data_IF_896378161917
#
_entry.id   IF_896378161917
#
_cell.length_a   1.000
_cell.length_b   1.000
_cell.length_c   1.000
_cell.angle_alpha   90.00
_cell.angle_beta   90.00
_cell.angle_gamma   90.00
#
_symmetry.space_group_name_H-M   'P 1'
#
loop_
_entity.id
_entity.type
_entity.pdbx_description
1 polymer ?
#
# COMPACT_ATOMS: atom_id res chain seq x y z
N UNK A 1 24.39 -1.72 -23.04
CA UNK A 1 24.45 -1.63 -23.79
C UNK A 1 24.10 -0.63 -25.24
N UNK A 2 24.95 0.68 -24.92
CA UNK A 2 23.55 1.70 -25.04
C UNK A 2 22.90 1.61 -26.37
N UNK A 3 21.72 2.24 -26.40
CA UNK A 3 20.81 2.28 -27.26
C UNK A 3 20.98 3.72 -28.09
N UNK A 4 22.16 3.38 -29.10
CA UNK A 4 22.05 4.43 -30.01
C UNK A 4 21.62 4.79 -31.34
N UNK A 5 20.42 4.16 -31.55
CA UNK A 5 19.79 4.18 -32.23
C UNK A 5 17.69 3.06 -32.16
N UNK A 6 16.97 3.74 -32.04
CA UNK A 6 15.61 3.36 -31.63
C UNK A 6 14.76 3.87 -32.76
N UNK A 7 13.87 2.75 -33.09
CA UNK A 7 12.95 3.04 -34.22
C UNK A 7 11.74 3.90 -33.82
N UNK A 8 11.66 4.38 -32.85
CA UNK A 8 10.65 5.24 -32.18
C UNK A 8 11.07 6.45 -31.46
N UNK A 9 11.07 7.49 -31.65
CA UNK A 9 11.04 8.82 -31.06
C UNK A 9 10.62 8.94 -29.17
N UNK A 10 11.57 8.48 -28.41
CA UNK A 10 11.45 8.85 -27.39
C UNK A 10 12.23 9.88 -26.75
N UNK A 11 11.75 10.40 -25.64
CA UNK A 11 11.95 11.33 -24.61
C UNK A 11 12.83 10.88 -23.76
N UNK A 12 14.00 12.00 -23.47
CA UNK A 12 15.35 11.07 -22.41
C UNK A 12 14.72 9.99 -21.45
N UNK A 13 13.91 10.64 -20.56
CA UNK A 13 13.75 9.79 -20.00
C UNK A 13 13.27 8.46 -19.85
N UNK A 14 12.62 8.38 -20.91
CA UNK A 14 11.75 7.07 -21.51
C UNK A 14 12.85 6.41 -22.12
N UNK A 15 13.75 6.74 -22.62
CA UNK A 15 15.48 6.25 -23.25
C UNK A 15 15.49 5.16 -22.13
N UNK A 16 16.18 6.20 -20.82
CA UNK A 16 16.61 5.41 -19.48
C UNK A 16 15.87 3.99 -19.12
N UNK A 17 14.77 4.74 -19.14
CA UNK A 17 13.50 3.44 -18.86
C UNK A 17 13.96 2.77 -19.05
N UNK A 18 14.01 2.38 -20.63
CA UNK A 18 14.26 1.50 -21.49
C UNK A 18 14.92 0.74 -21.16
N UNK A 19 16.18 1.58 -21.38
CA UNK A 19 17.58 0.49 -21.24
C UNK A 19 17.70 -0.17 -19.48
N UNK A 20 16.85 0.69 -18.54
CA UNK A 20 16.91 -0.39 -17.83
C UNK A 20 16.19 -0.73 -17.45
N UNK A 21 14.88 -1.41 -18.07
CA UNK A 21 14.28 -2.61 -18.72
C UNK A 21 15.27 -3.76 -18.81
N UNK A 22 15.77 -3.22 -20.28
CA UNK A 22 17.18 -4.15 -20.87
C UNK A 22 17.84 -4.76 -20.37
N UNK A 23 18.16 -3.96 -19.06
CA UNK A 23 19.99 -4.17 -18.39
C UNK A 23 19.37 -4.85 -16.95
N UNK A 24 18.06 -4.73 -16.54
CA UNK A 24 17.78 -5.04 -15.15
C UNK A 24 16.15 -5.32 -14.78
N UNK A 25 15.48 -4.66 -15.11
CA UNK A 25 13.99 -4.91 -14.45
C UNK A 25 12.97 -5.89 -15.14
N UNK A 26 13.63 -5.76 -16.06
CA UNK A 26 13.11 -7.74 -17.43
C UNK A 26 13.48 -8.59 -16.31
N UNK A 27 14.55 -8.49 -15.65
CA UNK A 27 15.04 -9.80 -14.62
C UNK A 27 13.97 -10.43 -13.62
N UNK A 28 13.14 -9.39 -13.54
CA UNK A 28 12.25 -9.46 -12.59
C UNK A 28 10.94 -10.85 -12.97
N UNK A 29 11.00 -10.87 -14.59
CA UNK A 29 10.08 -10.90 -15.60
C UNK A 29 10.10 -12.65 -15.26
N UNK A 30 11.33 -13.17 -15.48
CA UNK A 30 12.14 -13.91 -15.64
C UNK A 30 11.58 -15.29 -14.48
N UNK A 31 10.75 -16.22 -14.37
CA UNK A 31 10.30 -17.29 -13.59
C UNK A 31 10.94 -18.21 -14.87
N UNK A 32 11.19 -18.49 -15.75
CA UNK A 32 11.58 -19.08 -16.65
C UNK A 32 13.33 -18.69 -16.76
N UNK A 33 14.17 -19.31 -16.26
CA UNK A 33 15.27 -19.35 -16.44
C UNK A 33 16.39 -19.79 -17.47
N UNK A 34 16.45 -20.71 -18.34
CA UNK A 34 16.74 -21.03 -19.64
C UNK A 34 16.71 -20.16 -20.68
N UNK A 35 15.59 -19.64 -20.95
CA UNK A 35 15.12 -18.71 -22.01
C UNK A 35 15.44 -16.81 -22.04
N UNK A 36 15.91 -16.57 -21.03
CA UNK A 36 15.44 -15.38 -20.45
C UNK A 36 15.75 -14.46 -21.41
N UNK A 37 16.97 -14.54 -22.10
CA UNK A 37 17.54 -13.31 -23.29
C UNK A 37 16.59 -13.96 -24.34
N UNK A 38 16.51 -14.61 -24.96
CA UNK A 38 15.47 -14.62 -26.22
C UNK A 38 14.18 -13.91 -25.57
N UNK A 39 13.73 -14.36 -24.55
CA UNK A 39 12.17 -13.70 -24.18
C UNK A 39 12.54 -12.16 -23.91
N UNK A 40 13.68 -11.75 -23.45
CA UNK A 40 13.63 -10.58 -22.97
C UNK A 40 13.66 -9.68 -24.61
N UNK A 41 14.49 -10.18 -25.51
CA UNK A 41 14.57 -9.78 -26.78
C UNK A 41 13.33 -9.83 -27.81
N UNK A 42 12.41 -10.62 -27.56
CA UNK A 42 10.92 -10.25 -27.85
C UNK A 42 10.46 -9.65 -27.59
N UNK A 43 10.39 -9.31 -25.91
CA UNK A 43 9.47 -8.54 -25.88
C UNK A 43 9.72 -6.96 -26.54
N UNK A 44 11.61 -6.62 -26.40
CA UNK A 44 11.89 -5.47 -27.11
C UNK A 44 11.51 -5.26 -27.98
N UNK A 45 11.41 -6.36 -29.14
CA UNK A 45 10.99 -6.39 -30.85
C UNK A 45 9.08 -6.54 -30.65
N UNK A 46 8.67 -6.28 -29.74
CA UNK A 46 6.83 -6.63 -29.73
C UNK A 46 6.90 -4.45 -29.53
N UNK A 47 7.95 -4.63 -28.62
CA UNK A 47 7.45 -2.94 -27.94
C UNK A 47 8.15 -2.55 -28.83
N UNK A 48 8.94 -2.36 -30.03
CA UNK A 48 9.75 -1.41 -31.23
C UNK A 48 9.51 -1.85 -32.35
N UNK A 49 8.43 -2.57 -32.59
CA UNK A 49 8.00 -3.36 -33.86
C UNK A 49 7.35 -2.57 -34.75
N UNK A 50 6.57 -1.38 -34.51
CA UNK A 50 5.91 -0.53 -35.05
C UNK A 50 5.15 0.63 -34.62
N UNK A 51 4.64 1.96 -34.82
CA UNK A 51 3.77 2.94 -34.36
C UNK A 51 2.51 2.17 -33.65
N UNK A 52 2.34 1.11 -33.79
CA UNK A 52 0.79 0.65 -33.75
C UNK A 52 0.76 0.98 -32.16
N UNK A 53 -1.06 1.17 -31.93
CA UNK A 53 -1.05 1.58 -30.30
C UNK A 53 -0.60 -0.11 -29.46
N UNK A 54 -0.81 -1.51 -30.45
CA UNK A 54 -0.23 -2.81 -29.20
C UNK A 54 1.10 -2.54 -29.15
N UNK A 55 2.16 -1.90 -30.21
CA UNK A 55 3.24 -1.54 -29.67
C UNK A 55 3.55 -0.66 -28.62
N UNK A 56 2.88 0.75 -28.94
CA UNK A 56 3.05 1.72 -27.31
C UNK A 56 2.35 0.94 -26.17
N UNK A 57 1.89 -0.05 -26.29
CA UNK A 57 1.44 -0.67 -25.05
C UNK A 57 2.21 -1.39 -24.85
N UNK A 58 3.00 -2.26 -25.46
CA UNK A 58 4.03 -2.76 -24.91
C UNK A 58 5.17 -2.37 -23.95
N UNK A 59 5.62 -1.17 -25.21
CA UNK A 59 6.52 -0.17 -24.65
C UNK A 59 6.40 0.77 -23.41
N UNK A 60 4.73 0.71 -22.92
CA UNK A 60 4.75 1.34 -21.85
C UNK A 60 4.14 0.68 -20.59
N UNK A 61 3.95 -0.25 -21.18
CA UNK A 61 4.38 -1.54 -19.55
C UNK A 61 5.84 -1.32 -19.07
N UNK A 62 6.70 -1.83 -20.24
CA UNK A 62 7.96 -2.28 -20.19
C UNK A 62 8.73 -0.91 -19.21
N UNK A 63 8.11 0.47 -19.79
CA UNK A 63 8.40 1.65 -18.48
C UNK A 63 7.87 2.05 -17.30
N UNK A 64 6.81 1.33 -16.84
CA UNK A 64 6.14 1.31 -15.99
C UNK A 64 6.67 0.33 -15.02
N UNK A 65 7.20 -0.81 -15.48
CA UNK A 65 8.18 -2.20 -14.74
C UNK A 65 8.93 -1.40 -14.26
N UNK A 66 9.96 -0.30 -15.30
CA UNK A 66 11.22 0.41 -15.19
C UNK A 66 11.45 0.86 -14.14
N UNK A 67 10.14 2.09 -14.16
CA UNK A 67 9.95 3.38 -13.12
C UNK A 67 9.85 1.97 -11.57
N UNK A 68 9.21 1.33 -11.62
CA UNK A 68 9.23 0.89 -10.48
C UNK A 68 10.12 0.00 -9.61
N UNK A 69 10.66 -0.43 -10.58
CA UNK A 69 11.80 -1.16 -10.22
C UNK A 69 13.17 -0.44 -9.62
N UNK A 70 13.09 1.31 -10.37
CA UNK A 70 14.09 1.89 -10.25
C UNK A 70 13.52 2.67 -9.06
N UNK A 71 12.43 3.28 -8.60
CA UNK A 71 11.92 4.46 -8.09
C UNK A 71 11.09 4.10 -6.93
N UNK A 72 10.47 2.74 -6.79
CA UNK A 72 9.30 1.92 -6.08
C UNK A 72 7.83 2.49 -6.84
N UNK A 73 7.13 2.83 -6.15
CA UNK A 73 5.47 3.19 -6.45
C UNK A 73 5.57 4.38 -6.37
N UNK A 74 5.81 5.23 -7.87
CA UNK A 74 5.59 6.47 -8.23
C UNK A 74 4.44 6.68 -9.25
N UNK A 75 4.35 8.09 -8.86
CA UNK A 75 3.32 8.90 -9.83
C UNK A 75 3.37 8.23 -11.20
N UNK A 76 4.95 8.32 -12.04
CA UNK A 76 5.11 7.81 -13.16
C UNK A 76 4.71 6.21 -13.69
N UNK A 77 4.66 5.66 -12.45
CA UNK A 77 4.14 3.89 -12.35
C UNK A 77 2.95 4.13 -13.41
N UNK A 78 2.00 4.95 -12.21
CA UNK A 78 0.81 4.79 -13.02
C UNK A 78 -0.15 5.35 -13.61
N UNK A 79 1.18 6.34 -13.70
CA UNK A 79 0.93 7.21 -15.68
C UNK A 79 1.41 6.14 -17.00
N UNK A 80 2.67 5.30 -16.72
CA UNK A 80 2.56 4.43 -17.97
C UNK A 80 1.74 3.69 -17.90
N UNK A 81 1.44 2.62 -16.69
CA UNK A 81 0.46 1.73 -16.29
C UNK A 81 -1.02 2.24 -17.46
N UNK A 82 -1.45 3.29 -16.75
CA UNK A 82 -2.74 3.96 -17.71
C UNK A 82 -2.48 4.37 -18.85
N UNK A 83 -1.29 5.01 -19.27
CA UNK A 83 -0.96 4.91 -20.75
C UNK A 83 -1.23 3.82 -21.81
N UNK A 84 -0.88 2.70 -21.12
CA UNK A 84 -0.69 0.98 -21.47
C UNK A 84 -2.04 0.91 -21.84
N UNK A 85 -2.87 0.57 -20.76
CA UNK A 85 -3.82 0.23 -20.64
C UNK A 85 -5.07 0.91 -21.84
N UNK A 86 -5.19 2.31 -21.66
CA UNK A 86 -6.13 3.03 -22.66
C UNK A 86 -5.58 2.75 -24.31
N UNK A 87 -4.13 2.61 -24.39
CA UNK A 87 -3.95 2.17 -25.73
C UNK A 87 -4.12 0.61 -26.16
N UNK A 88 -4.11 -0.37 -24.94
CA UNK A 88 -4.56 -1.57 -25.47
C UNK A 88 -6.30 -1.66 -25.70
N UNK A 89 -7.03 -0.55 -24.86
CA UNK A 89 -8.71 -0.35 -25.21
C UNK A 89 -8.70 -0.16 -26.77
N UNK A 90 -8.01 1.00 -26.83
CA UNK A 90 -8.10 1.25 -27.98
C UNK A 90 -7.76 0.61 -29.59
N UNK A 91 -6.90 -0.52 -29.31
CA UNK A 91 -6.35 -1.74 -30.47
C UNK A 91 -7.63 -2.48 -30.22
N UNK A 92 -8.75 -2.79 -28.92
CA UNK A 92 -9.50 -3.85 -29.80
C UNK A 92 -10.60 -3.35 -30.32
N UNK A 93 -10.98 -2.01 -30.41
CA UNK A 93 -12.25 -1.53 -31.04
C UNK A 93 -11.64 -2.01 -32.86
N UNK A 94 -10.66 -2.03 -32.93
CA UNK A 94 -9.71 -2.97 -34.79
C UNK A 94 -10.13 -4.07 -34.65
N UNK A 95 -10.42 -4.70 -35.58
CA UNK A 95 -10.33 -6.46 -35.52
C UNK A 95 -9.19 -7.02 -35.75
N UNK A 96 -8.70 -7.81 -34.57
CA UNK A 96 -7.35 -7.97 -34.24
C UNK A 96 -6.89 -8.52 -35.49
N UNK A 97 -5.64 -8.08 -35.69
CA UNK A 97 -4.79 -9.14 -36.43
C UNK A 97 -4.10 -10.24 -35.53
N UNK A 98 -3.40 -11.41 -36.37
CA UNK A 98 -3.01 -12.12 -35.43
C UNK A 98 -1.20 -11.80 -34.62
N UNK A 99 -0.75 -10.74 -35.21
CA UNK A 99 0.31 -10.27 -34.32
C UNK A 99 0.03 -9.15 -33.30
N UNK A 100 -1.01 -8.45 -33.47
CA UNK A 100 -1.42 -7.85 -32.92
C UNK A 100 -1.72 -8.42 -31.21
N UNK A 101 -2.36 -9.89 -31.20
CA UNK A 101 -2.59 -10.22 -29.76
C UNK A 101 -1.30 -10.72 -29.26
N UNK A 102 -0.05 -11.29 -29.86
CA UNK A 102 1.03 -11.40 -28.98
C UNK A 102 1.57 -10.38 -28.49
N UNK A 103 1.47 -9.37 -28.90
CA UNK A 103 1.89 -7.74 -28.20
C UNK A 103 0.53 -7.38 -27.24
N UNK A 104 -1.17 -7.43 -27.30
CA UNK A 104 -1.63 -7.65 -26.31
C UNK A 104 -1.10 -8.78 -25.20
N UNK A 105 -1.03 -9.66 -25.36
CA UNK A 105 -0.46 -11.07 -24.29
C UNK A 105 0.59 -10.38 -23.54
N UNK A 106 1.81 -9.68 -24.64
CA UNK A 106 3.03 -9.37 -24.07
C UNK A 106 2.64 -7.97 -23.23
N UNK A 107 2.43 -6.87 -23.34
CA UNK A 107 1.59 -5.91 -22.35
C UNK A 107 0.98 -6.48 -20.97
N UNK A 108 -0.06 -7.26 -21.41
CA UNK A 108 -0.81 -7.72 -20.28
C UNK A 108 0.31 -8.82 -19.38
N UNK A 109 0.73 -9.57 -19.61
CA UNK A 109 1.79 -9.98 -18.86
C UNK A 109 2.86 -9.16 -18.14
N UNK A 110 3.72 -7.94 -18.77
CA UNK A 110 4.39 -7.33 -18.06
C UNK A 110 2.94 -6.23 -16.88
N UNK A 111 2.02 -6.18 -17.50
CA UNK A 111 1.28 -5.36 -16.14
C UNK A 111 0.77 -6.33 -14.96
N UNK A 112 0.45 -7.83 -15.19
CA UNK A 112 -0.10 -8.37 -14.43
C UNK A 112 1.46 -8.58 -13.62
N UNK A 113 2.52 -9.14 -14.06
CA UNK A 113 3.59 -9.06 -13.37
C UNK A 113 3.65 -7.76 -12.06
N UNK A 114 3.70 -6.54 -13.00
CA UNK A 114 3.81 -5.23 -12.12
C UNK A 114 2.79 -5.06 -10.84
N UNK A 115 1.35 -5.32 -11.09
CA UNK A 115 0.32 -5.80 -10.19
C UNK A 115 0.89 -6.74 -8.93
N UNK A 116 1.71 -7.76 -9.45
CA UNK A 116 2.00 -8.45 -8.27
C UNK A 116 3.38 -8.02 -7.47
N UNK A 117 3.68 -7.62 -8.17
CA UNK A 117 4.80 -6.40 -7.60
C UNK A 117 4.61 -5.69 -6.82
N UNK A 118 3.79 -5.06 -7.18
CA UNK A 118 2.93 -3.75 -6.38
C UNK A 118 2.36 -3.90 -5.00
N UNK A 119 2.10 -4.97 -5.05
CA UNK A 119 0.81 -5.58 -4.04
C UNK A 119 1.92 -6.57 -3.33
N UNK A 120 3.18 -6.75 -3.50
CA UNK A 120 4.31 -7.36 -2.61
C UNK A 120 5.19 -6.12 -2.09
N UNK A 121 5.13 -4.65 -2.76
CA UNK A 121 6.22 -3.77 -2.33
C UNK A 121 4.85 -3.36 -1.21
N UNK A 122 3.49 -3.16 -1.38
CA UNK A 122 2.49 -2.13 -0.23
C UNK A 122 2.94 -3.45 0.88
N UNK A 123 2.99 -4.74 0.52
CA UNK A 123 2.90 -5.51 1.88
C UNK A 123 4.51 -5.25 2.73
N UNK A 124 5.65 -5.22 2.07
CA UNK A 124 6.82 -5.12 2.46
C UNK A 124 6.66 -3.56 3.04
N UNK A 125 6.31 -2.92 2.37
CA UNK A 125 5.95 -1.40 3.30
C UNK A 125 5.38 -1.51 4.46
N UNK A 126 3.81 -1.45 4.61
CA UNK A 126 3.68 -2.13 6.10
C UNK A 126 3.90 -2.70 6.71
N UNK A 127 5.04 -3.74 6.65
CA UNK A 127 5.35 -5.11 7.36
C UNK A 127 6.52 -3.30 7.66
N UNK A 128 7.29 -3.23 7.29
CA UNK A 128 8.00 -2.22 7.68
C UNK A 128 7.92 -1.10 8.86
N UNK A 129 6.77 -0.76 8.80
CA UNK A 129 6.38 0.38 9.59
C UNK A 129 5.81 -0.53 10.94
N UNK A 130 5.66 -1.75 10.52
CA UNK A 130 4.79 -2.51 11.69
C UNK A 130 6.07 -3.18 12.54
N UNK A 131 7.42 -3.56 11.48
CA UNK A 131 8.55 -4.28 12.21
C UNK A 131 9.23 -3.03 13.42
N UNK A 132 9.14 -1.84 12.99
CA UNK A 132 9.64 -0.68 13.24
C UNK A 132 9.54 0.13 14.22
N UNK A 133 7.88 0.06 14.50
CA UNK A 133 6.98 0.27 15.76
C UNK A 133 7.20 -1.13 16.94
N UNK A 134 6.96 -2.20 16.53
CA UNK A 134 6.98 -3.26 17.34
C UNK A 134 8.96 -3.40 18.16
N UNK A 135 9.43 -3.46 17.36
CA UNK A 135 11.14 -3.26 17.81
C UNK A 135 11.46 -2.39 18.70
N UNK A 136 10.87 -1.05 18.63
CA UNK A 136 10.88 -0.23 20.07
C UNK A 136 10.17 -0.25 20.99
N UNK A 137 9.23 -0.69 20.91
CA UNK A 137 8.12 -0.29 22.14
C UNK A 137 8.87 -1.66 23.43
N UNK A 138 9.65 -0.91 24.35
CA UNK A 138 9.97 -1.46 25.86
C UNK A 138 8.72 -2.30 26.55
N UNK A 139 8.89 -2.73 27.74
CA UNK A 139 7.79 -3.39 28.42
C UNK A 139 7.91 -2.32 29.56
N UNK A 140 7.04 -1.79 30.35
CA UNK A 140 7.08 -0.49 31.49
C UNK A 140 7.77 -1.04 32.92
N UNK A 141 8.07 -2.75 32.63
CA UNK A 141 8.83 -2.92 33.61
C UNK A 141 10.41 -3.10 33.07
N UNK A 142 10.95 -2.81 32.22
CA UNK A 142 12.35 -2.89 31.41
C UNK A 142 13.05 -1.03 32.62
N UNK A 143 14.08 -1.58 32.08
CA UNK A 143 15.15 -0.68 33.43
C UNK A 143 15.54 0.69 32.31
N UNK A 144 15.16 0.50 31.48
CA UNK A 144 15.54 1.60 30.08
C UNK A 144 13.90 2.30 29.33
N UNK A 145 13.15 1.73 30.24
CA UNK A 145 11.93 2.37 29.92
C UNK A 145 11.88 3.81 30.47
N UNK A 146 12.43 4.33 30.96
CA UNK A 146 12.29 5.80 31.63
C UNK A 146 13.71 7.00 31.09
N UNK A 147 14.72 5.75 30.06
CA UNK A 147 16.21 6.60 30.17
C UNK A 147 15.83 7.57 28.68
N UNK A 148 16.60 8.66 29.07
CA UNK A 148 16.79 9.86 27.71
C UNK A 148 16.98 8.95 26.20
N UNK A 149 17.91 7.64 26.38
CA UNK A 149 18.11 6.94 25.16
C UNK A 149 17.34 6.20 24.97
N UNK A 150 16.26 5.60 25.22
CA UNK A 150 15.10 5.37 24.81
C UNK A 150 13.53 6.35 24.42
N UNK A 151 13.70 7.11 24.94
CA UNK A 151 12.74 8.82 24.16
C UNK A 151 13.44 9.08 23.39
N UNK A 152 14.99 9.26 23.19
CA UNK A 152 15.31 9.81 21.51
C UNK A 152 15.30 8.73 20.47
N UNK A 153 15.30 7.45 21.28
CA UNK A 153 15.10 6.68 19.85
C UNK A 153 13.70 6.36 19.32
N UNK A 154 12.58 6.75 20.23
CA UNK A 154 10.81 6.90 19.83
C UNK A 154 10.99 8.09 19.10
N UNK A 155 11.28 9.52 18.87
CA UNK A 155 11.75 10.59 18.67
C UNK A 155 12.36 10.12 17.10
N UNK A 156 13.64 9.54 17.25
CA UNK A 156 13.95 9.24 15.44
C UNK A 156 13.36 8.16 15.00
N UNK A 157 12.39 7.38 15.96
CA UNK A 157 11.48 6.79 14.93
C UNK A 157 10.30 7.21 13.95
N UNK A 158 9.79 8.16 15.05
CA UNK A 158 8.97 8.54 14.62
C UNK A 158 8.75 10.04 13.61
N UNK A 159 9.99 10.52 13.51
CA UNK A 159 10.42 10.98 12.30
C UNK A 159 10.68 10.06 11.27
N UNK A 160 11.33 9.24 11.42
CA UNK A 160 11.33 8.34 10.38
C UNK A 160 10.44 7.54 9.76
N UNK A 161 9.02 7.11 10.50
CA UNK A 161 7.63 7.01 10.27
C UNK A 161 7.53 8.49 8.97
N UNK A 162 7.43 9.23 9.87
CA UNK A 162 7.17 10.64 9.27
C UNK A 162 7.23 11.18 7.85
N UNK A 163 9.00 11.30 7.86
CA UNK A 163 9.70 11.08 6.81
C UNK A 163 9.40 10.46 5.74
N UNK A 164 8.49 9.92 5.62
CA UNK A 164 8.57 8.73 4.36
C UNK A 164 6.99 9.37 3.56
N UNK A 165 7.74 9.48 2.44
CA UNK A 165 7.31 10.29 1.21
C UNK A 165 6.07 9.26 0.59
N UNK A 166 4.73 9.67 0.37
CA UNK A 166 4.16 8.91 -0.70
C UNK A 166 3.52 10.19 -1.86
N UNK A 167 3.89 9.75 -3.14
CA UNK A 167 3.92 10.69 -3.64
C UNK A 167 2.58 9.86 -4.61
N UNK A 168 1.43 10.81 -4.52
CA UNK A 168 0.26 11.05 -5.78
C UNK A 168 0.81 10.83 -7.10
N UNK A 169 0.33 10.29 -8.28
CA UNK A 169 0.38 10.63 -9.11
C UNK A 169 -0.48 11.79 -9.53
N UNK A 170 0.44 13.15 -9.78
CA UNK A 170 -0.33 13.98 -10.07
C UNK A 170 -0.71 14.01 -12.17
N UNK A 171 -1.68 14.23 -12.28
CA UNK A 171 -2.20 14.29 -13.96
C UNK A 171 -3.33 13.41 -14.89
N UNK A 172 -3.77 12.37 -14.33
CA UNK A 172 -4.94 11.23 -14.78
C UNK A 172 -6.41 11.33 -14.40
N UNK A 173 -6.54 11.47 -15.87
CA UNK A 173 -8.24 11.58 -15.08
C UNK A 173 -9.03 10.15 -14.88
N UNK A 174 -9.93 10.10 -14.18
CA UNK A 174 -11.14 8.84 -13.95
C UNK A 174 -10.29 7.90 -13.35
N UNK A 175 -9.99 6.89 -13.57
CA UNK A 175 -9.94 5.25 -12.54
C UNK A 175 -8.64 5.16 -12.31
N UNK A 176 -7.79 5.57 -12.70
CA UNK A 176 -6.26 4.83 -12.60
C UNK A 176 -5.44 6.39 -11.88
N UNK A 177 -5.80 7.69 -11.82
CA UNK A 177 -5.98 8.03 -10.20
C UNK A 177 -6.30 7.98 -9.19
N UNK A 178 -7.45 7.21 -9.41
CA UNK A 178 -8.14 6.57 -8.35
C UNK A 178 -7.56 5.35 -7.65
N UNK A 179 -7.07 4.57 -8.42
CA UNK A 179 -6.04 3.85 -7.74
C UNK A 179 -4.56 4.42 -6.87
N UNK A 180 -3.96 5.45 -8.07
CA UNK A 180 -2.71 5.77 -7.15
C UNK A 180 -3.18 6.42 -5.85
N UNK A 181 -4.41 7.23 -5.66
CA UNK A 181 -5.03 8.18 -4.32
C UNK A 181 -5.35 7.11 -3.13
N UNK A 182 -5.94 6.07 -3.68
CA UNK A 182 -6.39 5.40 -2.79
C UNK A 182 -5.08 4.78 -1.98
N UNK A 183 -4.04 4.18 -2.92
CA UNK A 183 -2.97 3.77 -2.38
C UNK A 183 -2.28 4.48 -1.40
N UNK A 184 -2.03 6.06 -1.89
CA UNK A 184 -1.35 6.93 -1.33
C UNK A 184 -2.64 7.22 0.40
N UNK A 185 -4.23 7.04 0.10
CA UNK A 185 -4.59 6.82 1.22
C UNK A 185 -4.07 5.69 2.25
N UNK A 186 -4.36 4.72 1.52
CA UNK A 186 -3.92 3.71 2.47
C UNK A 186 -2.80 3.33 3.24
N UNK A 187 -1.34 4.15 2.66
CA UNK A 187 -0.08 4.44 2.99
C UNK A 187 -0.29 5.01 4.42
N UNK A 188 -1.07 6.09 3.91
CA UNK A 188 -1.30 7.53 5.06
C UNK A 188 -1.94 6.78 6.26
N UNK A 189 -3.15 6.01 6.24
CA UNK A 189 -3.63 5.39 7.28
C UNK A 189 -2.68 4.64 7.99
N UNK A 190 -1.96 3.68 7.50
CA UNK A 190 -0.82 2.74 7.46
C UNK A 190 0.02 3.97 8.91
N UNK A 191 0.63 4.93 8.05
CA UNK A 191 1.61 5.37 9.05
C UNK A 191 0.77 6.63 10.26
N UNK A 192 -0.05 6.75 9.83
CA UNK A 192 -1.25 7.09 11.19
C UNK A 192 -1.16 6.44 12.12
N UNK A 193 -1.80 4.90 11.66
CA UNK A 193 -1.74 3.86 12.70
C UNK A 193 -0.85 3.26 13.33
N UNK A 194 0.16 3.53 12.72
CA UNK A 194 1.64 3.24 13.53
C UNK A 194 2.11 4.42 14.66
N UNK A 195 1.82 5.40 14.37
CA UNK A 195 1.98 6.64 14.85
C UNK A 195 1.86 6.81 16.23
N UNK A 196 0.26 6.63 15.84
CA UNK A 196 -0.78 6.37 17.08
C UNK A 196 -0.18 5.30 17.84
N UNK A 197 0.01 4.02 17.31
CA UNK A 197 0.50 3.38 18.43
C UNK A 197 1.56 3.26 18.63
N UNK A 198 2.48 3.49 18.18
CA UNK A 198 4.00 4.14 19.03
C UNK A 198 3.53 4.98 19.91
N UNK A 199 2.91 6.08 19.99
CA UNK A 199 2.61 7.04 21.42
C UNK A 199 1.76 6.61 22.48
N UNK A 200 0.61 5.74 21.72
CA UNK A 200 0.09 4.78 22.68
C UNK A 200 0.35 4.08 23.75
N UNK A 201 1.46 3.29 22.96
CA UNK A 201 2.57 1.66 23.37
C UNK A 201 3.63 1.81 24.07
N UNK A 202 4.29 3.25 23.59
CA UNK A 202 5.54 3.25 24.22
C UNK A 202 5.37 4.41 25.86
N UNK A 203 4.24 4.99 25.90
CA UNK A 203 4.06 5.60 27.29
C UNK A 203 3.43 4.57 28.09
N UNK A 204 2.76 3.96 27.32
CA UNK A 204 1.12 3.00 28.29
C UNK A 204 0.39 4.15 28.18
N UNK A 205 -0.16 5.08 27.86
CA UNK A 205 -0.83 6.01 28.24
C UNK A 205 -2.43 6.19 26.73
N UNK A 206 -3.41 5.92 27.77
CA UNK A 206 -4.48 5.83 27.31
C UNK A 206 -5.69 7.18 27.20
N UNK A 207 -4.91 8.41 27.66
CA UNK A 207 -5.71 9.65 27.83
C UNK A 207 -6.11 10.40 27.06
N UNK A 208 -6.49 11.85 26.64
CA UNK A 208 -7.15 12.37 25.73
C UNK A 208 -5.38 13.01 25.32
N UNK A 209 -5.47 13.19 23.94
CA UNK A 209 -4.15 13.48 23.32
C UNK A 209 -4.59 14.71 21.87
N UNK A 210 -4.39 15.65 22.17
CA UNK A 210 -4.85 16.45 20.87
C UNK A 210 -3.92 16.35 19.72
N UNK A 211 -3.22 16.03 19.21
CA UNK A 211 -2.01 15.35 18.39
C UNK A 211 -2.41 14.44 17.86
N UNK A 212 -3.34 13.18 19.00
CA UNK A 212 -4.09 11.81 18.12
C UNK A 212 -5.21 11.88 18.07
N UNK A 213 -5.91 13.23 18.52
CA UNK A 213 -7.20 13.79 18.07
C UNK A 213 -7.38 14.41 16.44
N UNK A 214 -6.10 14.83 16.21
CA UNK A 214 -6.02 15.50 14.93
C UNK A 214 -5.65 14.25 13.58
N UNK A 215 -4.50 13.25 14.34
CA UNK A 215 -4.54 12.30 13.33
C UNK A 215 -5.31 11.51 13.05
N UNK A 216 -6.35 11.29 14.18
CA UNK A 216 -7.47 10.07 13.89
C UNK A 216 -8.74 11.30 13.56
N UNK A 217 -8.77 12.14 13.31
CA UNK A 217 -9.96 12.89 12.36
C UNK A 217 -9.07 12.96 11.20
N UNK A 218 -7.88 13.01 10.58
CA UNK A 218 -7.19 12.76 9.77
C UNK A 218 -7.82 11.63 8.84
N UNK A 219 -7.45 10.31 9.78
CA UNK A 219 -7.55 9.14 9.40
C UNK A 219 -9.01 9.03 8.97
N UNK A 220 -10.50 9.71 9.52
CA UNK A 220 -11.57 9.68 9.18
C UNK A 220 -11.85 9.70 7.86
N UNK A 221 -11.40 11.49 7.57
CA UNK A 221 -11.43 12.18 6.24
C UNK A 221 -10.77 10.97 4.76
N UNK A 222 -9.57 10.27 5.31
CA UNK A 222 -8.78 9.38 4.12
C UNK A 222 -9.99 8.53 4.17
N UNK A 223 -10.69 7.22 5.31
CA UNK A 223 -11.58 6.44 5.32
C UNK A 223 -12.55 6.45 4.24
N UNK A 224 -13.23 7.88 4.49
CA UNK A 224 -14.49 8.30 3.70
C UNK A 224 -14.58 8.25 2.31
N UNK A 225 -12.98 8.73 2.11
CA UNK A 225 -13.12 8.84 0.77
C UNK A 225 -12.21 7.34 -0.03
N UNK A 226 -12.02 6.52 0.17
CA UNK A 226 -11.97 5.01 0.06
C UNK A 226 -13.18 4.37 -0.27
N UNK A 227 -13.54 3.72 -1.00
CA UNK A 227 -15.07 2.82 -1.30
C UNK A 227 -14.57 1.62 -0.64
N UNK A 228 -13.46 1.02 -0.42
CA UNK A 228 -13.20 -0.01 0.46
C UNK A 228 -11.65 0.15 1.08
N UNK A 229 -12.06 -0.61 2.40
CA UNK A 229 -10.45 -0.68 3.13
C UNK A 229 -11.06 -1.71 4.10
N UNK A 230 -9.63 -2.45 4.01
CA UNK A 230 -9.62 -3.92 4.96
C UNK A 230 -8.64 -4.00 5.58
N UNK A 231 -7.52 -3.65 5.75
CA UNK A 231 -6.18 -3.96 6.46
C UNK A 231 -6.98 -3.32 8.11
N UNK A 232 -6.50 -4.95 8.84
CA UNK A 232 -7.51 -4.95 9.87
C UNK A 232 -6.77 -4.28 11.05
N UNK A 233 -4.89 -3.60 11.12
CA UNK A 233 -4.43 -2.87 11.98
C UNK A 233 -4.75 -1.87 12.00
N UNK A 234 -4.61 -0.79 10.77
CA UNK A 234 -5.07 0.39 10.79
C UNK A 234 -6.21 0.65 11.36
N UNK A 235 -7.56 0.07 10.72
CA UNK A 235 -8.80 0.01 11.55
C UNK A 235 -8.85 -0.82 13.15
N UNK A 236 -8.22 -1.33 13.55
CA UNK A 236 -8.44 -1.60 14.79
C UNK A 236 -7.50 -0.55 15.74
N UNK A 237 -6.46 -0.09 15.28
CA UNK A 237 -5.68 1.26 16.08
C UNK A 237 -6.43 2.55 15.68
N UNK A 238 -7.17 3.14 14.85
CA UNK A 238 -7.64 4.10 14.80
C UNK A 238 -9.36 4.00 15.22
N UNK A 239 -10.00 2.48 15.47
CA UNK A 239 -11.04 2.42 16.13
C UNK A 239 -10.53 2.08 17.97
N UNK A 240 -9.28 2.06 18.00
CA UNK A 240 -9.18 2.30 19.76
C UNK A 240 -9.54 3.49 20.26
N UNK A 241 -9.14 4.61 19.52
CA UNK A 241 -9.56 5.92 19.53
C UNK A 241 -10.95 6.39 19.17
N UNK A 242 -11.99 5.67 19.05
CA UNK A 242 -13.65 6.06 18.76
C UNK A 242 -13.60 6.18 20.20
N UNK A 243 -13.98 7.38 21.17
CA UNK A 243 -14.27 7.81 22.13
C UNK A 243 -15.69 8.29 22.35
N UNK A 244 -16.48 8.22 20.94
CA UNK A 244 -17.56 9.19 21.24
C UNK A 244 -18.32 8.11 20.42
N UNK A 245 -20.10 8.18 20.32
CA UNK A 245 -20.69 6.96 19.62
C UNK A 245 -20.53 7.41 18.06
N UNK A 246 -20.46 8.52 18.06
CA UNK A 246 -20.32 9.15 16.41
C UNK A 246 -19.09 8.49 15.98
N UNK A 247 -18.20 8.37 16.37
CA UNK A 247 -16.53 8.00 15.84
C UNK A 247 -17.05 6.13 15.83
N UNK A 248 -17.39 5.78 16.97
CA UNK A 248 -17.70 4.29 16.78
C UNK A 248 -18.80 3.88 15.72
N UNK A 249 -19.48 4.71 15.35
CA UNK A 249 -20.74 4.34 14.26
C UNK A 249 -19.75 4.62 13.00
N UNK A 250 -19.29 5.06 12.70
CA UNK A 250 -18.25 5.80 11.54
C UNK A 250 -17.32 4.20 11.22
N UNK A 251 -16.28 3.87 12.16
CA UNK A 251 -15.39 2.48 12.21
C UNK A 251 -16.60 1.15 11.71
N UNK A 252 -17.88 1.47 12.51
CA UNK A 252 -18.72 0.05 12.20
C UNK A 252 -19.33 0.06 10.72
N UNK A 253 -19.12 1.40 10.40
CA UNK A 253 -20.10 1.41 8.85
C UNK A 253 -18.64 0.99 7.98
N UNK A 254 -17.23 1.61 8.07
CA UNK A 254 -16.37 0.72 7.30
C UNK A 254 -15.97 -0.64 7.47
N UNK A 255 -16.28 -1.22 8.73
CA UNK A 255 -15.81 -2.74 8.71
C UNK A 255 -17.03 -3.65 7.93
N UNK A 256 -18.38 -2.67 8.22
CA UNK A 256 -19.60 -3.48 7.39
C UNK A 256 -19.67 -3.18 5.84
N UNK A 257 -18.85 -2.20 5.39
CA UNK A 257 -18.47 -2.05 3.84
C UNK A 257 -17.60 -3.12 3.64
N UNK A 258 -16.63 -2.87 4.25
CA UNK A 258 -15.38 -4.29 4.50
C UNK A 258 -15.95 -6.01 3.76
N UNK A 259 -16.69 -5.87 4.93
CA UNK A 259 -17.25 -7.46 4.91
C UNK A 259 -18.11 -7.39 4.00
N UNK A 260 -19.00 -6.61 2.84
CA UNK A 260 -20.15 -6.92 2.10
C UNK A 260 -18.92 -6.78 0.78
N UNK A 261 -18.03 -6.19 0.91
CA UNK A 261 -16.94 -5.98 -0.54
C UNK A 261 -16.44 -7.91 -0.99
N UNK A 262 -16.04 -8.24 -0.36
CA UNK A 262 -15.50 -9.95 -0.48
C UNK A 262 -15.71 -11.28 1.29
N UNK A 263 -16.76 -12.38 0.67
CA UNK A 263 -17.10 -13.48 1.26
C UNK A 263 -16.24 -13.67 2.36
N UNK A 264 -14.83 -13.94 1.55
CA UNK A 264 -13.34 -14.23 2.26
C UNK A 264 -12.37 -13.66 3.47
N UNK A 265 -13.21 -12.03 3.23
CA UNK A 265 -12.33 -11.17 4.69
C UNK A 265 -13.54 -10.85 5.54
N UNK A 266 -14.72 -11.26 5.35
CA UNK A 266 -15.94 -11.31 6.27
C UNK A 266 -15.76 -11.76 7.52
N UNK A 267 -14.59 -12.53 7.38
CA UNK A 267 -14.52 -13.22 9.11
C UNK A 267 -13.29 -12.28 9.77
N UNK A 268 -12.15 -12.21 9.26
CA UNK A 268 -11.52 -11.19 9.83
C UNK A 268 -11.98 -9.98 10.19
N UNK A 269 -12.59 -9.57 9.59
CA UNK A 269 -13.78 -7.97 9.49
C UNK A 269 -14.50 -8.30 10.93
N UNK A 270 -15.18 -9.42 10.99
CA UNK A 270 -16.32 -9.71 12.42
C UNK A 270 -15.65 -10.14 13.80
N UNK A 271 -14.21 -10.66 13.54
CA UNK A 271 -13.10 -10.91 14.53
C UNK A 271 -13.11 -9.31 15.08
N UNK A 272 -12.64 -8.61 13.77
CA UNK A 272 -11.88 -7.17 14.33
C UNK A 272 -13.29 -6.01 14.92
N UNK A 273 -14.74 -6.43 14.62
CA UNK A 273 -15.72 -5.75 15.26
C UNK A 273 -16.00 -6.08 16.49
N UNK A 274 -15.76 -7.40 17.13
CA UNK A 274 -15.99 -7.67 18.11
C UNK A 274 -14.76 -7.57 18.81
N UNK A 275 -13.37 -7.23 19.00
CA UNK A 275 -12.66 -6.73 19.24
C UNK A 275 -12.97 -5.56 19.50
N UNK A 276 -12.86 -4.61 18.64
CA UNK A 276 -13.12 -2.72 18.97
C UNK A 276 -14.60 -2.88 20.11
N UNK A 277 -15.56 -3.28 19.86
CA UNK A 277 -16.83 -3.77 20.67
C UNK A 277 -16.27 -3.93 21.78
N UNK A 278 -15.67 -4.94 21.98
CA UNK A 278 -14.96 -5.24 23.42
C UNK A 278 -14.10 -4.18 24.61
N UNK A 279 -13.53 -3.48 23.73
CA UNK A 279 -12.63 -2.75 23.67
C UNK A 279 -12.67 -1.46 24.66
N UNK A 280 -14.04 -0.76 23.77
CA UNK A 280 -15.10 0.22 23.81
C UNK A 280 -15.89 -0.32 25.35
N UNK A 281 -16.43 -1.67 25.13
CA UNK A 281 -17.23 -1.97 26.35
C UNK A 281 -15.93 -1.77 27.76
N UNK A 282 -15.03 -1.96 27.57
CA UNK A 282 -13.31 -2.26 28.83
C UNK A 282 -13.29 -0.55 29.70
N UNK A 283 -13.62 0.63 28.09
CA UNK A 283 -12.99 1.68 28.11
C UNK A 283 -14.77 2.46 28.88
N UNK A 284 -16.10 2.29 28.36
CA UNK A 284 -17.31 2.88 29.08
C UNK A 284 -16.79 2.22 30.54
N UNK A 285 -16.36 0.92 31.10
CA UNK A 285 -16.25 0.81 32.73
C UNK A 285 -15.26 1.39 33.38
N UNK A 286 -14.32 1.67 32.33
CA UNK A 286 -13.01 2.73 33.42
C UNK A 286 -13.37 3.97 33.62
N UNK A 287 -14.35 4.20 34.31
CA UNK A 287 -14.41 5.54 34.49
C UNK A 287 -13.75 6.24 35.34
N UNK A 288 -12.90 5.48 36.35
CA UNK A 288 -12.32 6.29 37.43
C UNK A 288 -10.56 6.38 37.16
N UNK A 289 -10.28 5.23 36.32
CA UNK A 289 -8.80 5.06 35.99
C UNK A 289 -8.42 4.86 34.64
N UNK A 290 -7.44 4.99 34.03
CA UNK A 290 -6.89 4.78 32.83
C UNK A 290 -6.31 2.97 32.59
N UNK A 291 -6.71 2.44 31.75
CA UNK A 291 -6.14 1.15 31.36
C UNK A 291 -5.32 1.31 30.44
N UNK A 292 -4.32 0.94 30.99
CA UNK A 292 -2.73 0.60 30.55
C UNK A 292 -3.12 0.10 28.78
N UNK A 293 -2.66 0.90 27.74
CA UNK A 293 -3.35 0.71 26.43
C UNK A 293 -2.89 -0.74 26.45
N UNK A 294 -1.47 -0.92 26.48
CA UNK A 294 -0.95 -2.30 25.67
C UNK A 294 -1.31 -3.29 26.42
N UNK A 295 -1.64 -4.07 27.80
CA UNK A 295 -2.55 -4.75 28.60
C UNK A 295 -3.79 -4.51 28.39
N UNK A 296 -4.32 -3.63 27.83
CA UNK A 296 -5.83 -3.38 27.11
C UNK A 296 -5.96 -4.62 25.89
N UNK A 297 -4.92 -3.64 25.18
CA UNK A 297 -5.17 -4.59 23.95
C UNK A 297 -4.60 -6.10 23.68
N UNK A 298 -3.92 -6.73 24.71
CA UNK A 298 -3.55 -8.18 25.03
C UNK A 298 -4.74 -8.88 25.86
N UNK A 299 -5.17 -8.18 26.67
CA UNK A 299 -6.38 -8.93 27.28
C UNK A 299 -7.40 -9.37 26.47
N UNK A 300 -7.53 -8.19 25.43
CA UNK A 300 -8.94 -8.32 25.20
C UNK A 300 -8.73 -8.98 24.00
N UNK A 301 -7.00 -9.06 22.87
CA UNK A 301 -6.77 -9.84 21.81
C UNK A 301 -6.48 -10.89 22.21
N UNK A 302 -6.02 -11.55 23.61
CA UNK A 302 -5.84 -12.95 23.63
C UNK A 302 -7.19 -13.95 23.86
N UNK A 303 -7.80 -12.94 24.15
CA UNK A 303 -9.37 -13.77 24.70
C UNK A 303 -10.33 -14.37 23.73
N UNK A 304 -9.44 -13.64 22.04
CA UNK A 304 -10.25 -14.57 21.29
C UNK A 304 -9.75 -15.49 20.21
N UNK A 305 -10.39 -16.83 20.34
CA UNK A 305 -10.16 -18.17 19.51
C UNK A 305 -9.51 -17.93 17.98
N UNK A 306 -9.99 -16.74 17.33
CA UNK A 306 -9.68 -16.28 15.93
C UNK A 306 -8.76 -15.38 15.65
N UNK A 307 -7.89 -14.68 15.60
CA UNK A 307 -7.14 -13.78 15.49
C UNK A 307 -7.07 -13.26 14.38
N UNK A 308 -7.75 -11.67 14.26
CA UNK A 308 -8.20 -11.41 12.86
C UNK A 308 -6.50 -11.18 12.11
N UNK A 309 -6.73 -11.25 10.49
CA UNK A 309 -5.52 -11.24 9.79
C UNK A 309 -5.49 -9.60 9.51
N UNK A 310 -3.96 -9.78 10.22
CA UNK A 310 -3.62 -8.08 10.46
C UNK A 310 -2.83 -8.11 9.53
N UNK A 311 -2.50 -8.68 8.50
CA UNK A 311 -1.67 -8.64 7.28
C UNK A 311 -3.05 -8.75 5.66
#
# INVERSE_FOLDING_TARGET
MALSWLPINLGYEERELLDHFICTASSTLAIFEPDKNEFLGLLVRLALLDNSPSSAAVLQSALALSSFHRHGLQADVFQFKARSLRTLITSCDQCLESQTVVQHIAACMILCHLEVKAASYCSHEILQYLHLTFEMIKNPTDSLYHSDEYENSLSCLENRITSIVLLAPEGISGTISSLGTAWVATMELFKLAAIIYLKRASRNFSGTSPQIDAMVERAYVLLDDLETFNPAFPLLIIGCEARRDGQRMRILEHIERAMKASSLRSRSMFGLQNILQKIWVQDDLAVDYELDYLNKLDVVITSYRIMPSFV
#
